data_IF_731004509367
#
_entry.id   IF_731004509367
#
_cell.length_a   1.000
_cell.length_b   1.000
_cell.length_c   1.000
_cell.angle_alpha   90.00
_cell.angle_beta   90.00
_cell.angle_gamma   90.00
#
_symmetry.space_group_name_H-M   'P 1'
#
loop_
_entity.id
_entity.type
_entity.pdbx_description
1 polymer ?
#
# COMPACT_ATOMS: atom_id res chain seq x y z
N UNK A 1 15.13 4.89 -1.65
CA UNK A 1 14.95 3.81 -0.24
C UNK A 1 14.15 2.79 -1.04
N UNK A 2 13.01 3.07 -1.53
CA UNK A 2 12.21 1.73 -2.50
C UNK A 2 12.57 1.32 -3.39
N UNK A 3 13.54 2.13 -4.54
CA UNK A 3 14.39 1.79 -5.64
C UNK A 3 15.45 0.98 -5.11
N UNK A 4 16.20 1.39 -4.10
CA UNK A 4 17.22 0.48 -3.73
C UNK A 4 16.96 -1.08 -3.06
N UNK A 5 15.71 -1.17 -2.88
CA UNK A 5 14.49 -2.73 -3.25
C UNK A 5 14.73 -3.14 -3.76
N UNK A 6 14.99 -2.71 -5.38
CA UNK A 6 14.67 -3.65 -6.34
C UNK A 6 13.39 -3.39 -6.81
N UNK A 7 12.26 -2.51 -6.61
CA UNK A 7 10.98 -2.22 -6.88
C UNK A 7 10.80 -1.49 -8.12
N UNK A 8 10.58 -1.75 -8.84
CA UNK A 8 10.22 -0.79 -9.89
C UNK A 8 9.22 0.51 -10.12
N UNK A 9 9.68 1.57 -9.54
CA UNK A 9 9.04 2.88 -9.21
C UNK A 9 9.12 3.81 -9.70
N UNK A 10 8.56 5.19 -10.24
CA UNK A 10 8.28 5.83 -10.81
C UNK A 10 10.14 6.79 -10.30
N UNK A 11 10.67 7.42 -11.20
CA UNK A 11 12.01 8.00 -11.26
C UNK A 11 11.50 9.10 -9.98
N UNK A 12 12.64 9.34 -8.98
CA UNK A 12 12.81 10.30 -8.58
C UNK A 12 13.40 11.47 -9.23
N UNK A 13 12.78 12.42 -9.79
CA UNK A 13 13.82 13.80 -10.34
C UNK A 13 14.16 14.62 -9.59
N UNK A 14 13.23 14.99 -8.88
CA UNK A 14 13.95 16.22 -8.13
C UNK A 14 12.77 16.50 -6.54
N UNK A 15 13.63 16.96 -5.75
CA UNK A 15 12.84 17.05 -4.48
C UNK A 15 13.26 18.84 -4.04
N UNK A 16 12.21 19.38 -3.97
CA UNK A 16 11.66 20.93 -4.08
C UNK A 16 10.82 21.34 -3.28
N UNK A 17 10.58 23.09 -2.99
CA UNK A 17 9.86 23.56 -2.43
C UNK A 17 9.20 24.22 -3.19
N UNK A 18 7.43 24.22 -3.52
CA UNK A 18 6.75 24.80 -3.88
C UNK A 18 5.26 25.78 -3.08
N UNK A 19 5.32 26.98 -2.90
CA UNK A 19 4.83 27.80 -1.75
C UNK A 19 4.87 27.61 -0.45
N UNK A 20 6.20 27.37 -0.40
CA UNK A 20 6.63 26.85 1.31
C UNK A 20 6.34 25.36 1.48
N UNK A 21 5.93 24.26 0.75
CA UNK A 21 5.72 23.01 0.80
C UNK A 21 6.80 22.21 0.05
N UNK A 22 7.29 21.32 0.82
CA UNK A 22 8.14 20.70 0.16
C UNK A 22 7.13 19.28 -0.98
N UNK A 23 7.83 19.28 -1.86
CA UNK A 23 7.59 18.72 -3.10
C UNK A 23 8.19 17.58 -3.81
N UNK A 24 8.07 16.52 -4.22
CA UNK A 24 8.82 15.52 -5.15
C UNK A 24 8.17 15.99 -6.12
N UNK A 25 9.22 15.84 -7.28
CA UNK A 25 9.18 16.04 -9.03
C UNK A 25 9.57 14.35 -9.09
N UNK A 26 8.44 13.20 -9.29
CA UNK A 26 8.54 12.18 -10.30
C UNK A 26 8.43 12.01 -11.42
N UNK A 27 8.73 11.53 -12.27
CA UNK A 27 8.15 10.52 -13.99
C UNK A 27 7.23 10.51 -13.71
N UNK A 28 6.14 10.83 -14.88
CA UNK A 28 5.10 10.67 -15.00
C UNK A 28 4.96 9.27 -15.65
N UNK A 29 4.14 8.58 -15.33
CA UNK A 29 3.73 7.48 -15.16
C UNK A 29 2.41 7.44 -16.40
N UNK A 30 2.25 7.24 -17.69
CA UNK A 30 1.22 7.29 -18.71
C UNK A 30 0.57 6.04 -18.72
N UNK A 31 -0.59 6.16 -18.90
CA UNK A 31 -1.63 5.21 -19.20
C UNK A 31 -2.96 5.70 -18.27
N UNK A 32 -3.87 4.63 -17.78
CA UNK A 32 -5.01 4.66 -16.84
C UNK A 32 -4.91 4.05 -15.10
N UNK A 33 -6.03 4.24 -14.18
CA UNK A 33 -5.44 4.01 -12.79
C UNK A 33 -6.34 1.98 -13.44
N UNK A 34 -5.37 1.26 -12.17
CA UNK A 34 -6.11 0.10 -12.46
C UNK A 34 -7.54 0.03 -11.96
N UNK A 35 -7.74 1.08 -11.16
CA UNK A 35 -9.43 1.12 -11.02
C UNK A 35 -9.98 1.62 -12.00
N UNK A 36 -9.80 2.45 -13.03
CA UNK A 36 -10.38 3.02 -13.32
C UNK A 36 -10.48 1.56 -15.05
N UNK A 37 -9.78 0.96 -14.91
CA UNK A 37 -9.70 -0.55 -15.90
C UNK A 37 -10.70 -0.95 -15.62
N UNK A 38 -10.65 -1.40 -14.28
CA UNK A 38 -11.68 -2.35 -13.91
C UNK A 38 -13.24 -2.07 -13.69
N UNK A 39 -12.74 -0.67 -13.62
CA UNK A 39 -14.62 -0.19 -13.52
C UNK A 39 -14.91 -0.22 -15.21
N UNK A 40 -13.99 -0.37 -16.42
CA UNK A 40 -14.33 -0.14 -18.11
C UNK A 40 -14.90 -1.79 -18.60
N UNK A 41 -14.04 -2.28 -17.70
CA UNK A 41 -14.53 -3.86 -18.00
C UNK A 41 -14.57 -4.60 -16.94
N UNK A 42 -15.62 -4.80 -16.37
CA UNK A 42 -15.90 -5.64 -15.13
C UNK A 42 -16.03 -7.00 -15.46
N UNK A 43 -16.13 -7.75 -16.89
CA UNK A 43 -16.18 -9.26 -16.74
C UNK A 43 -14.94 -9.95 -16.94
N UNK A 44 -13.50 -8.48 -16.72
CA UNK A 44 -12.26 -9.25 -16.61
C UNK A 44 -11.97 -9.16 -14.97
N UNK A 45 -12.68 -8.28 -14.39
CA UNK A 45 -12.42 -8.22 -12.62
C UNK A 45 -11.43 -9.08 -11.92
N UNK A 46 -11.73 -10.56 -12.18
CA UNK A 46 -10.87 -11.61 -11.51
C UNK A 46 -9.55 -11.41 -12.21
N UNK A 47 -9.82 -11.43 -13.36
CA UNK A 47 -8.31 -11.36 -13.77
C UNK A 47 -7.60 -9.88 -13.39
N UNK A 48 -7.78 -8.80 -13.11
CA UNK A 48 -7.52 -7.79 -12.83
C UNK A 48 -6.73 -7.97 -11.19
N UNK A 49 -7.87 -7.96 -10.63
CA UNK A 49 -7.91 -8.99 -9.02
C UNK A 49 -6.40 -9.71 -9.05
N UNK A 50 -6.08 -10.47 -10.02
CA UNK A 50 -5.25 -11.78 -9.74
C UNK A 50 -3.82 -11.11 -9.82
N UNK A 51 -3.91 -10.24 -10.82
CA UNK A 51 -2.37 -9.38 -11.35
C UNK A 51 -2.24 -8.16 -9.92
N UNK A 52 -3.04 -7.58 -9.50
CA UNK A 52 -3.08 -6.50 -8.42
C UNK A 52 -2.68 -7.07 -7.30
N UNK A 53 -3.20 -8.70 -6.97
CA UNK A 53 -2.94 -9.01 -5.74
C UNK A 53 -0.91 -10.03 -5.99
N UNK A 54 -0.71 -10.38 -7.29
CA UNK A 54 0.40 -10.73 -7.52
C UNK A 54 1.74 -9.44 -7.29
N UNK A 55 1.14 -8.30 -7.80
CA UNK A 55 1.89 -6.95 -7.75
C UNK A 55 2.08 -6.70 -6.25
N UNK A 56 1.36 -6.84 -5.30
CA UNK A 56 1.65 -6.73 -4.16
C UNK A 56 2.28 -7.96 -3.10
N UNK A 57 2.36 -9.15 -3.34
CA UNK A 57 3.19 -10.04 -3.33
C UNK A 57 4.41 -9.79 -3.60
N UNK A 58 4.64 -9.42 -4.90
CA UNK A 58 6.32 -8.62 -5.65
C UNK A 58 6.71 -7.51 -4.48
N UNK A 59 5.98 -7.08 -3.91
CA UNK A 59 6.78 -5.40 -2.79
C UNK A 59 6.29 -6.48 -1.88
N UNK A 60 5.99 -7.48 -1.11
CA UNK A 60 6.18 -7.98 -0.18
C UNK A 60 7.41 -8.98 0.20
N UNK A 61 7.39 -9.46 -0.99
CA UNK A 61 8.63 -10.14 -1.22
C UNK A 61 10.23 -9.60 -0.73
N UNK A 62 10.05 -8.02 -0.97
CA UNK A 62 11.54 -7.05 -0.87
C UNK A 62 11.22 -6.70 0.83
N UNK A 63 12.52 -6.30 0.59
CA UNK A 63 12.90 -5.85 2.18
C UNK A 63 13.93 -4.50 2.07
N UNK A 64 13.39 -3.25 2.73
CA UNK A 64 13.92 -2.10 2.99
C UNK A 64 14.38 -1.45 4.26
N UNK A 65 15.66 -2.32 5.08
CA UNK A 65 16.21 -2.08 6.60
C UNK A 65 15.80 -0.40 7.04
N UNK A 66 16.16 0.67 6.04
CA UNK A 66 15.93 1.90 6.02
C UNK A 66 14.77 2.42 6.11
N UNK A 67 13.62 2.02 5.70
CA UNK A 67 12.31 2.12 6.14
C UNK A 67 11.83 3.24 7.16
N UNK A 68 11.19 3.28 7.44
CA UNK A 68 10.27 3.73 8.84
C UNK A 68 9.80 2.38 9.23
N UNK A 69 9.57 1.94 10.68
CA UNK A 69 9.08 0.67 10.83
C UNK A 69 7.93 0.94 10.88
N UNK A 70 7.03 -0.17 10.30
CA UNK A 70 5.22 -0.18 10.62
C UNK A 70 4.47 0.59 11.70
N UNK A 71 5.18 -0.43 12.54
CA UNK A 71 4.87 -0.24 13.81
C UNK A 71 5.03 1.05 15.01
N UNK A 72 6.50 1.66 14.38
CA UNK A 72 6.66 2.61 14.85
C UNK A 72 5.42 4.30 14.50
N UNK A 73 5.32 3.67 13.52
CA UNK A 73 4.50 4.99 12.48
C UNK A 73 2.76 4.55 13.28
N UNK A 74 2.51 3.50 13.13
CA UNK A 74 0.94 2.86 14.18
C UNK A 74 1.07 3.37 15.54
N UNK A 75 2.29 3.77 16.50
CA UNK A 75 2.33 3.81 17.97
C UNK A 75 2.17 5.38 18.06
N UNK A 76 2.59 5.97 16.72
CA UNK A 76 2.50 7.07 16.50
C UNK A 76 1.48 7.59 16.20
N UNK A 77 0.58 7.21 15.44
CA UNK A 77 -0.33 7.29 15.25
C UNK A 77 -1.72 7.75 16.35
N UNK A 78 -1.89 6.21 17.15
CA UNK A 78 -2.95 5.51 17.91
C UNK A 78 -2.22 7.02 18.98
N UNK A 79 -0.90 7.54 19.31
CA UNK A 79 -0.43 8.67 20.34
C UNK A 79 -1.55 9.50 19.84
N UNK A 80 -1.39 9.98 19.02
CA UNK A 80 -2.00 11.55 18.33
C UNK A 80 -3.54 11.51 17.94
N UNK A 81 -4.04 10.05 18.21
CA UNK A 81 -5.61 10.51 18.35
C UNK A 81 -5.89 11.05 19.36
N UNK A 82 -6.88 11.98 19.17
CA UNK A 82 -7.61 13.00 20.55
C UNK A 82 -8.69 12.11 20.84
N UNK A 83 -9.19 11.30 20.01
CA UNK A 83 -10.39 10.80 20.25
C UNK A 83 -10.70 8.98 21.27
N UNK A 84 -9.19 8.97 21.32
CA UNK A 84 -8.94 7.73 21.91
C UNK A 84 -8.90 8.30 23.78
N UNK A 85 -9.51 7.43 24.54
CA UNK A 85 -9.60 7.47 25.76
C UNK A 85 -8.02 6.99 26.13
N UNK A 86 -7.44 7.04 27.97
CA UNK A 86 -6.43 6.57 28.02
C UNK A 86 -6.21 5.19 28.08
N UNK A 87 -7.55 4.30 28.59
CA UNK A 87 -7.15 2.60 28.50
C UNK A 87 -7.44 2.62 26.92
N UNK A 88 -8.34 2.82 26.26
CA UNK A 88 -8.28 2.02 24.72
C UNK A 88 -7.17 2.45 24.09
N UNK A 89 -6.23 3.89 24.03
CA UNK A 89 -4.86 3.82 23.49
C UNK A 89 -3.90 2.78 24.24
N UNK A 90 -3.63 2.48 25.70
CA UNK A 90 -2.76 1.40 26.22
C UNK A 90 -3.00 -0.20 25.70
N UNK A 91 -4.64 -0.45 25.27
CA UNK A 91 -5.15 -1.26 24.96
C UNK A 91 -4.56 -1.89 23.34
N UNK A 92 -4.37 -0.63 22.45
CA UNK A 92 -3.93 -0.67 21.11
C UNK A 92 -2.81 -0.30 21.12
N UNK A 93 -1.95 -0.40 22.06
CA UNK A 93 -0.56 0.15 22.16
C UNK A 93 0.15 -1.89 22.82
N UNK A 94 -0.60 -2.39 23.33
CA UNK A 94 -0.17 -3.82 23.76
C UNK A 94 -0.32 -4.45 22.90
N UNK A 95 -1.65 -4.14 21.93
CA UNK A 95 -1.93 -5.28 21.32
C UNK A 95 -1.06 -5.44 19.60
N UNK A 96 -0.27 -3.57 19.44
CA UNK A 96 0.22 -3.69 18.57
C UNK A 96 1.54 -4.11 19.03
N UNK A 97 2.25 -4.04 20.07
CA UNK A 97 3.38 -4.41 20.96
C UNK A 97 3.59 -5.97 20.60
N UNK A 98 2.41 -6.53 21.00
CA UNK A 98 2.37 -7.95 21.07
C UNK A 98 2.62 -8.74 19.49
N UNK A 99 2.11 -7.86 18.50
CA UNK A 99 2.49 -8.64 16.72
C UNK A 99 3.28 -8.74 16.75
N UNK A 100 4.11 -10.06 15.29
CA UNK A 100 5.46 -10.63 15.48
C UNK A 100 6.42 -8.94 14.52
N UNK A 101 7.38 -9.09 14.65
CA UNK A 101 8.14 -8.17 14.28
C UNK A 101 8.82 -8.66 13.03
N UNK A 102 8.10 -8.02 11.71
CA UNK A 102 8.41 -8.16 9.84
C UNK A 102 9.51 -7.17 9.48
N UNK A 103 9.75 -7.36 8.18
CA UNK A 103 10.62 -6.35 7.27
C UNK A 103 10.34 -6.51 6.17
N UNK A 104 9.36 -6.95 6.13
CA UNK A 104 8.63 -6.80 3.96
C UNK A 104 8.62 -5.06 4.05
N UNK A 105 8.60 -4.64 3.00
CA UNK A 105 8.12 -3.75 1.87
C UNK A 105 6.33 -3.85 2.33
N UNK A 106 5.96 -2.84 2.95
CA UNK A 106 4.87 -2.30 2.90
C UNK A 106 4.60 -1.07 2.19
N UNK A 107 3.54 -1.00 1.32
CA UNK A 107 2.93 0.29 0.49
C UNK A 107 2.67 1.21 1.78
N UNK A 108 1.32 0.55 2.47
CA UNK A 108 0.61 1.91 3.30
C UNK A 108 -0.69 2.27 3.12
N UNK A 109 -0.49 2.33 1.57
CA UNK A 109 -1.80 2.93 0.57
C UNK A 109 -2.27 1.76 -0.50
N UNK A 110 -1.53 0.32 -0.92
CA UNK A 110 -1.84 0.08 -1.72
C UNK A 110 -3.65 -0.32 -2.13
N UNK A 111 -3.75 0.52 -3.23
CA UNK A 111 -4.92 0.01 -3.55
C UNK A 111 -5.17 0.62 -5.07
N UNK A 112 -5.88 0.01 -5.88
CA UNK A 112 -6.52 0.10 -7.68
C UNK A 112 -6.31 1.37 -8.29
N UNK A 113 -6.15 2.81 -7.84
CA UNK A 113 -6.15 3.65 -7.79
C UNK A 113 -4.68 4.65 -7.86
N UNK A 114 -4.05 3.52 -7.33
CA UNK A 114 -2.35 3.76 -7.11
C UNK A 114 -1.59 2.95 -7.68
N UNK A 115 -2.38 1.90 -8.63
CA UNK A 115 -1.84 1.34 -10.00
C UNK A 115 -1.89 1.92 -11.16
N UNK A 116 -1.30 2.31 -12.00
CA UNK A 116 -1.19 2.63 -13.15
C UNK A 116 -0.68 1.45 -14.21
N UNK A 117 -1.92 1.53 -15.27
CA UNK A 117 -1.67 0.52 -16.58
C UNK A 117 -1.28 1.40 -17.68
N UNK A 118 -0.18 0.57 -17.76
CA UNK A 118 0.53 1.84 -19.37
C UNK A 118 -0.18 1.15 -20.43
N UNK A 119 0.30 1.70 -21.58
CA UNK A 119 -0.43 1.00 -22.91
C UNK A 119 0.36 0.31 -23.07
N UNK A 120 1.52 -0.84 -22.83
CA UNK A 120 1.81 -1.98 -23.25
C UNK A 120 0.88 -3.15 -21.72
N UNK A 121 0.22 -2.90 -21.35
CA UNK A 121 -0.02 -3.16 -20.23
C UNK A 121 0.50 -3.74 -18.84
N UNK A 122 2.09 -2.88 -18.73
CA UNK A 122 2.92 -2.53 -18.00
C UNK A 122 1.95 -2.04 -16.89
N UNK A 123 1.63 -2.74 -15.67
CA UNK A 123 1.49 -1.98 -13.85
C UNK A 123 2.70 -1.40 -13.26
N UNK A 124 2.30 -0.28 -12.98
CA UNK A 124 3.50 0.17 -12.16
C UNK A 124 2.72 1.08 -10.87
N UNK A 125 3.01 0.71 -9.89
CA UNK A 125 3.02 1.27 -8.83
C UNK A 125 2.97 2.35 -8.09
N UNK A 126 2.64 3.73 -7.22
CA UNK A 126 2.73 4.76 -7.04
C UNK A 126 2.37 4.97 -6.05
N UNK A 127 2.54 6.49 -5.75
CA UNK A 127 2.61 6.82 -4.25
C UNK A 127 2.68 5.77 -3.32
N UNK A 128 4.17 6.61 -3.09
CA UNK A 128 5.03 5.29 -2.10
C UNK A 128 4.74 6.46 -1.03
N UNK A 129 4.20 7.30 -0.45
CA UNK A 129 4.08 8.58 0.81
C UNK A 129 3.99 7.55 1.76
N UNK A 130 3.51 6.21 2.13
CA UNK A 130 3.09 5.55 3.27
C UNK A 130 3.95 4.45 3.29
N UNK A 131 5.05 4.38 2.59
CA UNK A 131 5.40 3.44 2.50
C UNK A 131 6.48 3.17 3.95
N UNK A 132 6.76 1.88 4.23
CA UNK A 132 6.86 1.27 5.86
C UNK A 132 8.13 -0.11 5.68
N UNK A 133 8.42 -0.51 6.23
CA UNK A 133 8.88 -1.87 6.36
C UNK A 133 8.46 -2.36 7.82
N UNK A 134 7.40 -3.73 7.50
CA UNK A 134 6.67 -4.15 8.80
C UNK A 134 5.86 -5.59 8.36
N UNK A 135 4.93 -5.93 8.35
CA UNK A 135 3.92 -7.35 8.50
C UNK A 135 3.14 -6.73 7.36
N UNK A 136 3.32 -7.78 5.75
CA UNK A 136 2.85 -8.05 5.04
C UNK A 136 1.13 -8.10 5.12
N UNK A 137 1.04 -8.73 6.20
CA UNK A 137 -0.75 -8.95 6.46
C UNK A 137 -1.04 -7.47 6.78
N UNK A 138 -0.67 -6.48 7.52
CA UNK A 138 -0.81 -5.35 7.85
C UNK A 138 -1.30 -4.40 7.03
N UNK A 139 -0.98 -4.42 5.89
CA UNK A 139 -0.94 -3.84 4.46
C UNK A 139 -1.62 -4.31 4.15
N UNK A 140 -1.94 -5.72 3.53
CA UNK A 140 -3.54 -6.13 2.74
C UNK A 140 -4.67 -6.16 3.76
N UNK A 141 -4.38 -5.99 5.07
CA UNK A 141 -5.73 -5.78 6.15
C UNK A 141 -5.94 -4.11 5.36
N UNK A 142 -5.66 -3.28 5.62
CA UNK A 142 -5.59 -1.87 4.95
C UNK A 142 -6.04 -1.90 3.52
N UNK A 143 -5.56 -2.47 2.81
CA UNK A 143 -5.94 -2.67 0.91
C UNK A 143 -7.22 -3.59 1.12
N UNK A 144 -7.80 -4.45 2.28
CA UNK A 144 -8.88 -5.10 2.42
C UNK A 144 -10.32 -4.05 2.74
N UNK A 145 -9.63 -3.25 3.63
CA UNK A 145 -10.67 -2.40 4.27
C UNK A 145 -10.76 -1.46 3.30
N UNK A 146 -9.90 -0.38 2.24
CA UNK A 146 -10.18 0.09 1.13
C UNK A 146 -11.45 -0.95 0.32
N UNK A 147 -11.21 -1.87 0.12
CA UNK A 147 -12.08 -2.12 -1.12
C UNK A 147 -13.85 -2.40 -0.10
N UNK A 148 -13.79 -2.45 0.67
CA UNK A 148 -14.86 -3.25 1.74
C UNK A 148 -15.72 -1.75 2.31
N UNK A 149 -14.70 -0.51 1.91
CA UNK A 149 -16.03 1.10 2.27
C UNK A 149 -16.50 1.03 0.90
N UNK A 150 -15.67 0.49 -0.43
CA UNK A 150 -16.60 0.76 -1.66
C UNK A 150 -17.72 -0.28 -2.41
N UNK A 151 -16.38 -1.95 -1.83
CA UNK A 151 -17.33 -2.79 -2.59
C UNK A 151 -17.29 -4.23 -2.00
N UNK A 152 -18.20 -4.27 -1.04
CA UNK A 152 -17.76 -5.79 -0.21
C UNK A 152 -17.50 -7.21 -0.92
N UNK A 153 -17.57 -7.67 -1.99
CA UNK A 153 -17.75 -8.38 -3.61
C UNK A 153 -15.67 -8.26 -3.39
N UNK A 154 -15.70 -7.16 -4.39
CA UNK A 154 -14.31 -7.02 -4.52
C UNK A 154 -13.20 -7.45 -3.71
N UNK A 155 -13.95 -6.93 -1.94
CA UNK A 155 -12.74 -7.18 -0.75
C UNK A 155 -12.84 -8.76 -0.24
N UNK A 156 -13.70 -9.65 -0.58
CA UNK A 156 -13.55 -10.89 -0.45
C UNK A 156 -13.16 -11.01 -1.62
N UNK A 157 -13.29 -10.73 -2.54
CA UNK A 157 -12.40 -11.57 -3.86
C UNK A 157 -10.56 -11.09 -3.73
N UNK A 158 -10.61 -9.88 -3.50
CA UNK A 158 -8.96 -9.80 -3.02
C UNK A 158 -8.70 -10.56 -1.57
N UNK A 159 -9.60 -10.43 -0.69
CA UNK A 159 -8.58 -11.26 0.31
C UNK A 159 -8.29 -12.82 0.04
N UNK A 160 -9.42 -13.48 -0.40
CA UNK A 160 -9.45 -14.98 -1.01
C UNK A 160 -8.04 -14.96 -1.79
N UNK A 161 -7.66 -14.53 -2.95
CA UNK A 161 -7.19 -14.16 -3.79
C UNK A 161 -5.56 -14.20 -3.39
N UNK A 162 -5.29 -13.39 -2.07
CA UNK A 162 -3.79 -13.04 -1.20
C UNK A 162 -3.81 -14.49 -0.36
N UNK A 163 -4.61 -14.76 0.24
CA UNK A 163 -4.55 -15.73 1.28
C UNK A 163 -4.18 -17.25 0.46
N UNK A 164 -4.76 -17.32 -0.93
CA UNK A 164 -4.07 -18.21 -1.37
C UNK A 164 -2.76 -18.50 -2.03
N UNK A 165 -2.10 -17.28 -2.25
CA UNK A 165 -1.00 -17.12 -2.80
C UNK A 165 -0.07 -16.64 -1.76
N UNK A 166 -0.25 -16.39 -0.35
CA UNK A 166 0.72 -15.63 0.40
C UNK A 166 1.39 -16.96 1.04
#
# INVERSE_FOLDING_TARGET
RVEEAGLDIPKLDEVTQIDEKWALVIECQAGETLETVMEKDPDNLEKYMAEFVDLQLQIHAKTAPMLTKLKDKLAKQINQLKELDATQRYELLVRLESMPKHTKVCHGDFNPSNVIVGEDGKLTVVDWAHVTQGNASADAALTYLQFALKNRVAAEMYLTMFCKKS
#
